data_IF_823752642273
#
_entry.id   IF_823752642273
#
_cell.length_a   1.000
_cell.length_b   1.000
_cell.length_c   1.000
_cell.angle_alpha   90.00
_cell.angle_beta   90.00
_cell.angle_gamma   90.00
#
_symmetry.space_group_name_H-M   'P 1'
#
loop_
_entity.id
_entity.type
_entity.pdbx_description
1 polymer ?
#
# COMPACT_ATOMS: atom_id res chain seq x y z
N UNK A 1 5.39 -8.01 -2.18
CA UNK A 1 6.04 -6.97 -0.79
C UNK A 1 7.68 -7.79 -0.34
N UNK A 2 8.70 -7.28 -0.63
CA UNK A 2 9.80 -7.55 0.03
C UNK A 2 10.21 -6.73 1.39
N UNK A 3 10.98 -7.43 1.97
CA UNK A 3 11.57 -6.47 3.17
C UNK A 3 13.11 -7.06 3.18
N UNK A 4 13.82 -5.56 2.54
CA UNK A 4 15.31 -6.55 2.22
C UNK A 4 16.11 -6.61 3.90
N UNK A 5 16.76 -7.46 3.70
CA UNK A 5 17.62 -8.34 5.21
C UNK A 5 18.41 -7.74 5.86
N UNK A 6 19.09 -6.18 5.41
CA UNK A 6 19.82 -5.68 6.31
C UNK A 6 19.86 -4.35 6.45
N UNK A 7 18.84 -3.51 5.87
CA UNK A 7 18.57 -1.81 5.49
C UNK A 7 19.69 -1.55 4.40
N UNK A 8 20.80 -2.13 4.24
CA UNK A 8 21.47 -1.33 3.07
C UNK A 8 20.49 -0.38 2.23
N UNK A 9 21.72 0.84 2.56
CA UNK A 9 20.67 1.92 1.47
C UNK A 9 19.78 2.38 2.35
N UNK A 10 19.23 2.42 3.40
CA UNK A 10 18.15 3.08 4.20
C UNK A 10 16.85 2.52 3.55
N UNK A 11 16.61 1.59 3.15
CA UNK A 11 15.42 0.86 2.36
C UNK A 11 15.10 -0.14 3.15
N UNK A 12 14.13 -0.17 3.27
CA UNK A 12 13.42 -1.13 4.23
C UNK A 12 12.11 -2.11 4.10
N UNK A 13 11.27 -1.54 2.91
CA UNK A 13 10.21 -2.04 2.37
C UNK A 13 10.59 -1.60 0.78
N UNK A 14 9.87 -2.68 0.20
CA UNK A 14 9.40 -2.64 -1.03
C UNK A 14 8.25 -3.39 -1.42
N UNK A 15 7.00 -2.37 -2.00
CA UNK A 15 6.05 -3.09 -2.78
C UNK A 15 6.09 -3.09 -4.39
N UNK A 16 5.53 -4.19 -4.81
CA UNK A 16 5.39 -3.58 -6.70
C UNK A 16 4.45 -4.40 -6.69
N UNK A 17 3.38 -3.33 -7.74
CA UNK A 17 2.15 -3.83 -8.39
C UNK A 17 2.17 -4.10 -9.78
N UNK A 18 1.83 -5.38 -9.81
CA UNK A 18 2.04 -5.39 -11.55
C UNK A 18 0.10 -5.36 -11.91
N UNK A 19 -0.30 -4.48 -12.90
CA UNK A 19 -1.58 -4.20 -13.43
C UNK A 19 -1.80 -5.04 -14.66
N UNK A 20 -2.54 -5.25 -15.38
CA UNK A 20 -2.83 -5.89 -16.42
C UNK A 20 -4.56 -5.74 -16.65
N UNK A 21 -5.16 -5.28 -17.69
CA UNK A 21 -6.06 -5.17 -18.34
C UNK A 21 -6.80 -6.02 -19.42
N UNK A 22 -7.68 -6.10 -19.43
CA UNK A 22 -8.46 -6.67 -20.92
C UNK A 22 -7.87 -6.36 -22.15
N UNK A 23 -7.76 -5.28 -22.26
CA UNK A 23 -7.21 -4.72 -23.44
C UNK A 23 -5.58 -4.55 -23.81
N UNK A 24 -4.94 -5.49 -22.90
CA UNK A 24 -3.28 -5.87 -22.68
C UNK A 24 -2.86 -4.81 -22.11
N UNK A 25 -3.56 -3.81 -21.62
CA UNK A 25 -2.61 -2.77 -20.96
C UNK A 25 -1.89 -2.98 -19.44
N UNK A 26 -0.72 -2.37 -19.47
CA UNK A 26 0.23 -3.02 -18.54
C UNK A 26 0.90 -1.77 -17.99
N UNK A 27 0.75 -2.00 -16.41
CA UNK A 27 0.96 -0.72 -15.83
C UNK A 27 1.99 -1.61 -14.24
N UNK A 28 3.26 -1.00 -13.78
CA UNK A 28 3.99 -1.17 -12.89
C UNK A 28 4.16 -0.24 -11.89
N UNK A 29 4.18 -0.51 -10.87
CA UNK A 29 4.21 0.52 -9.97
C UNK A 29 5.03 0.46 -8.38
N UNK A 30 6.25 0.49 -8.23
CA UNK A 30 7.20 0.20 -7.13
C UNK A 30 6.91 1.15 -6.13
N UNK A 31 6.88 1.17 -4.81
CA UNK A 31 6.76 2.00 -3.35
C UNK A 31 7.76 1.38 -3.13
N UNK A 32 8.25 2.32 -2.40
CA UNK A 32 9.64 2.30 -1.59
C UNK A 32 9.31 2.61 -0.10
N UNK A 33 9.84 1.92 0.72
CA UNK A 33 9.89 2.91 2.17
C UNK A 33 10.83 2.49 3.36
N UNK A 34 11.08 3.08 4.11
CA UNK A 34 12.12 3.18 5.29
C UNK A 34 11.44 2.72 6.88
N UNK A 35 11.69 2.04 7.88
CA UNK A 35 11.77 2.32 8.50
C UNK A 35 11.45 2.98 9.88
N UNK A 36 11.02 3.49 10.84
CA UNK A 36 10.92 4.63 11.93
C UNK A 36 9.93 4.15 12.55
N UNK A 37 10.48 3.40 13.51
CA UNK A 37 9.67 2.67 15.03
C UNK A 37 9.08 1.49 14.65
N UNK A 38 7.80 1.92 14.62
CA UNK A 38 7.18 0.40 14.38
C UNK A 38 5.72 0.93 13.15
N UNK A 39 6.36 1.95 12.50
CA UNK A 39 5.21 2.43 11.02
C UNK A 39 6.76 2.12 10.15
N UNK A 40 6.64 2.10 8.54
CA UNK A 40 6.88 2.08 7.36
C UNK A 40 6.83 3.18 6.95
N UNK A 41 7.47 4.26 6.47
CA UNK A 41 7.33 5.85 6.17
C UNK A 41 7.21 5.89 4.29
N UNK A 42 6.50 6.17 3.60
CA UNK A 42 6.92 6.69 2.10
C UNK A 42 7.36 7.73 1.84
N UNK A 43 8.59 7.68 0.83
CA UNK A 43 8.62 9.17 -0.09
C UNK A 43 8.75 8.62 -1.25
N UNK A 44 8.70 9.47 -2.36
CA UNK A 44 9.10 9.64 -3.73
C UNK A 44 7.43 9.88 -3.91
N UNK A 45 7.03 8.90 -4.94
CA UNK A 45 5.96 9.33 -5.83
C UNK A 45 4.70 9.32 -4.61
N UNK A 46 4.96 8.43 -3.48
CA UNK A 46 3.71 8.77 -2.08
C UNK A 46 4.35 9.02 -1.00
N UNK A 47 4.07 9.94 -0.51
CA UNK A 47 3.67 10.37 0.93
C UNK A 47 3.10 9.55 1.32
N UNK A 48 3.91 9.27 2.68
CA UNK A 48 2.66 8.17 3.47
C UNK A 48 3.26 7.77 4.74
N UNK A 49 2.45 6.61 5.38
CA UNK A 49 3.10 5.27 6.15
C UNK A 49 2.19 4.23 5.91
N UNK A 50 2.66 2.84 6.25
CA UNK A 50 1.99 2.17 6.76
C UNK A 50 2.63 1.49 8.60
N UNK A 51 1.34 1.13 9.24
CA UNK A 51 1.38 1.23 10.55
C UNK A 51 0.70 -0.46 10.75
N UNK A 52 1.42 -1.20 11.44
CA UNK A 52 0.44 -2.11 12.26
C UNK A 52 -0.85 -1.75 13.12
N UNK A 53 -2.01 -1.95 13.27
CA UNK A 53 -3.41 -2.41 13.76
C UNK A 53 -3.49 -2.75 15.03
N UNK A 54 -3.35 -4.31 14.28
CA UNK A 54 -2.96 -5.88 15.13
C UNK A 54 -2.33 -6.75 14.40
N UNK A 55 -2.54 -7.83 15.07
CA UNK A 55 -1.35 -9.09 14.37
C UNK A 55 -2.19 -9.34 13.16
N UNK A 56 -3.30 -8.86 12.57
CA UNK A 56 -4.07 -9.59 10.99
C UNK A 56 -4.28 -8.11 10.30
N UNK A 57 -4.27 -6.94 10.97
CA UNK A 57 -4.37 -5.36 10.31
C UNK A 57 -3.28 -4.53 10.27
N UNK A 58 -3.26 -4.26 8.89
CA UNK A 58 -2.04 -3.09 8.50
C UNK A 58 -3.04 -1.62 8.28
N UNK A 59 -2.60 -0.95 8.19
CA UNK A 59 -3.46 0.51 7.79
C UNK A 59 -2.12 1.77 7.23
N UNK A 60 -2.25 1.82 5.92
CA UNK A 60 -1.84 2.66 5.22
C UNK A 60 -2.48 4.07 4.99
N UNK A 61 -1.73 5.03 4.96
CA UNK A 61 -2.05 6.64 4.64
C UNK A 61 -1.33 7.30 3.68
N UNK A 62 -1.51 7.77 2.54
CA UNK A 62 -0.36 8.18 1.67
C UNK A 62 -1.34 9.27 0.82
N UNK A 63 -0.48 10.37 0.49
CA UNK A 63 -0.94 11.07 -0.91
C UNK A 63 -0.28 10.43 -1.86
N UNK A 64 -0.36 11.28 -3.52
CA UNK A 64 0.03 11.01 -4.12
C UNK A 64 0.65 12.62 -4.92
N UNK A 65 2.15 12.75 -5.15
CA UNK A 65 2.94 13.71 -5.20
C UNK A 65 2.17 14.91 -6.78
N UNK A 66 1.53 13.78 -7.53
CA UNK A 66 0.40 14.71 -8.94
C UNK A 66 -0.30 14.61 -8.64
N UNK A 67 -1.14 14.37 -7.23
CA UNK A 67 -2.92 14.73 -7.22
C UNK A 67 -2.83 15.39 -6.06
N UNK A 68 -2.88 16.88 -5.77
CA UNK A 68 -2.96 17.80 -4.44
C UNK A 68 -4.35 17.28 -4.19
N UNK A 69 -4.25 17.66 -2.70
CA UNK A 69 -5.76 17.72 -2.67
C UNK A 69 -6.53 16.38 -2.02
N UNK A 70 -6.09 14.97 -2.82
CA UNK A 70 -5.97 13.91 -3.28
C UNK A 70 -5.46 12.83 -1.53
N UNK A 71 -6.60 12.29 -0.78
CA UNK A 71 -5.60 11.11 0.90
C UNK A 71 -6.15 9.83 0.07
N UNK A 72 -5.44 8.72 0.82
CA UNK A 72 -5.86 7.67 0.22
C UNK A 72 -5.61 7.22 1.90
N UNK A 73 -6.69 6.56 1.91
CA UNK A 73 -6.88 5.44 3.73
C UNK A 73 -6.90 4.24 3.25
N UNK A 74 -6.02 3.53 3.08
CA UNK A 74 -6.01 1.90 3.08
C UNK A 74 -6.51 1.35 4.65
N UNK A 75 -7.20 0.16 4.07
CA UNK A 75 -7.32 -1.00 5.70
C UNK A 75 -6.39 -2.25 4.62
N UNK A 76 -5.67 -2.68 5.17
CA UNK A 76 -5.22 -4.12 4.69
C UNK A 76 -5.69 -5.39 5.96
N UNK A 77 -6.50 -6.08 5.54
CA UNK A 77 -6.95 -7.48 6.86
C UNK A 77 -6.20 -8.80 6.06
N UNK A 78 -5.94 -9.82 6.72
CA UNK A 78 -5.15 -11.28 6.55
C UNK A 78 -6.27 -11.79 7.18
N UNK A 79 -6.36 -12.88 6.25
CA UNK A 79 -7.55 -13.71 6.62
C UNK A 79 -6.73 -14.61 7.43
N UNK A 80 -7.62 -15.28 7.99
CA UNK A 80 -7.09 -16.46 9.09
C UNK A 80 -6.62 -17.63 8.76
N UNK A 81 -6.33 -18.09 7.48
CA UNK A 81 -5.52 -18.99 6.58
C UNK A 81 -4.39 -18.63 5.88
N UNK A 82 -4.15 -17.20 6.90
CA UNK A 82 -2.75 -16.65 5.98
C UNK A 82 -2.47 -16.32 4.59
N UNK A 83 -3.21 -17.15 3.53
CA UNK A 83 -2.91 -17.02 2.17
C UNK A 83 -4.01 -16.05 1.49
N UNK A 84 -4.65 -15.58 2.66
CA UNK A 84 -6.13 -14.51 1.43
C UNK A 84 -5.59 -13.29 2.44
N UNK A 85 -6.39 -12.20 1.62
CA UNK A 85 -6.51 -10.97 1.68
C UNK A 85 -6.89 -9.86 1.29
N UNK A 86 -7.87 -9.22 2.07
CA UNK A 86 -8.75 -8.05 1.56
C UNK A 86 -8.07 -6.51 1.82
N UNK A 87 -7.81 -6.02 0.70
CA UNK A 87 -7.39 -4.02 1.00
C UNK A 87 -8.52 -3.48 0.49
N UNK A 88 -9.04 -2.17 1.26
CA UNK A 88 -9.83 -1.51 1.18
C UNK A 88 -9.46 -0.23 0.88
N UNK A 89 -9.71 0.87 -0.07
CA UNK A 89 -8.64 2.20 0.44
C UNK A 89 -10.29 2.69 -0.13
N UNK A 90 -10.38 3.97 0.75
CA UNK A 90 -11.18 5.25 0.69
C UNK A 90 -9.98 6.51 0.23
N UNK A 91 -10.86 7.04 -1.12
CA UNK A 91 -10.18 7.79 -1.51
C UNK A 91 -10.83 9.04 -1.19
N UNK A 92 -10.46 10.45 -1.04
CA UNK A 92 -10.70 11.46 -0.35
C UNK A 92 -10.06 12.62 -1.12
N UNK A 93 -11.45 13.29 -1.91
CA UNK A 93 -10.96 14.12 -2.51
C UNK A 93 -10.92 15.86 -1.71
N UNK A 94 -10.44 16.70 -1.21
CA UNK A 94 -10.59 18.12 -0.73
C UNK A 94 -11.54 17.49 0.71
N UNK A 95 -11.12 16.23 1.34
CA UNK A 95 -12.10 16.05 2.66
C UNK A 95 -13.25 15.63 2.41
N UNK A 96 -13.21 14.75 1.27
CA UNK A 96 -15.07 14.19 0.84
C UNK A 96 -14.74 13.28 -0.20
N UNK A 97 -15.18 11.99 0.88
CA UNK A 97 -15.23 10.49 -0.12
C UNK A 97 -15.83 10.67 -1.42
N UNK A 98 -15.01 10.34 -2.50
CA UNK A 98 -15.47 10.24 -3.96
C UNK A 98 -15.01 8.54 -4.46
N UNK A 99 -14.01 8.20 -3.57
CA UNK A 99 -14.14 6.67 -4.70
C UNK A 99 -13.68 5.64 -3.70
N UNK A 100 -13.99 4.31 -3.87
CA UNK A 100 -13.92 3.36 -3.30
C UNK A 100 -13.00 2.42 -4.13
N UNK A 101 -11.99 1.90 -3.05
CA UNK A 101 -11.17 0.63 -4.20
C UNK A 101 -10.93 -0.88 -3.13
N UNK A 102 -11.67 -1.79 -3.89
CA UNK A 102 -11.94 -2.90 -2.89
C UNK A 102 -10.92 -3.97 -3.75
N UNK A 103 -9.66 -4.56 -3.31
CA UNK A 103 -9.06 -5.62 -3.76
C UNK A 103 -9.13 -7.00 -2.76
N UNK A 104 -9.12 -8.07 -3.77
CA UNK A 104 -9.39 -9.36 -3.37
C UNK A 104 -7.88 -9.81 -3.63
N UNK A 105 -6.99 -10.59 -2.75
CA UNK A 105 -5.53 -11.32 -2.82
C UNK A 105 -5.73 -12.26 -2.35
N UNK A 106 -4.87 -13.30 -3.14
CA UNK A 106 -4.70 -14.95 -2.78
C UNK A 106 -3.31 -14.46 -2.72
N UNK A 107 -2.26 -15.36 -2.14
CA UNK A 107 -0.76 -15.69 -1.92
C UNK A 107 -0.89 -16.73 -3.42
N UNK A 108 0.18 -16.69 -4.21
CA UNK A 108 0.66 -17.45 -4.55
C UNK A 108 1.94 -17.90 -4.62
N UNK A 109 2.45 -19.11 -4.83
CA UNK A 109 3.69 -19.83 -5.02
C UNK A 109 4.84 -19.42 -5.62
#
# INVERSE_FOLDING_TARGET
>A
MKFPDDGKGGLTYRQESFHTWADDRKRELAFEGTYAGDTVVFSGRIAGSIRELDTRTLYTHFRFDDQPGVDVCEAIQLAANNTDRARTWHWFKNGKLFQLTLVDEMWVA
#
